data_IF_216922467136
#
_entry.id   IF_216922467136
#
_cell.length_a   1.000
_cell.length_b   1.000
_cell.length_c   1.000
_cell.angle_alpha   90.00
_cell.angle_beta   90.00
_cell.angle_gamma   90.00
#
_symmetry.space_group_name_H-M   'P 1'
#
loop_
_entity.id
_entity.type
_entity.pdbx_description
1 polymer ?
#
# COMPACT_ATOMS: atom_id res chain seq x y z
N UNK A 1 -30.15 14.18 43.35
CA UNK A 1 -30.73 14.16 42.21
C UNK A 1 -28.73 13.91 41.29
N UNK A 2 -28.75 12.67 40.46
CA UNK A 2 -27.83 12.36 40.18
C UNK A 2 -27.95 12.02 38.80
N UNK A 3 -27.02 13.05 37.74
CA UNK A 3 -26.69 12.83 36.74
C UNK A 3 -25.74 12.24 36.20
N UNK A 4 -26.00 11.11 36.04
CA UNK A 4 -25.25 10.34 35.11
C UNK A 4 -25.25 11.07 33.48
N UNK A 5 -23.49 11.51 33.53
CA UNK A 5 -23.47 12.05 32.00
C UNK A 5 -22.57 10.60 31.36
N UNK A 6 -23.39 10.60 30.62
CA UNK A 6 -22.24 9.36 29.89
C UNK A 6 -21.22 9.41 29.09
N UNK A 7 -20.08 9.08 29.11
CA UNK A 7 -19.29 9.53 28.74
C UNK A 7 -19.19 9.01 27.33
N UNK A 8 -19.16 9.68 26.22
CA UNK A 8 -19.95 9.10 24.58
C UNK A 8 -18.27 8.44 24.86
N UNK A 9 -18.15 7.16 24.37
CA UNK A 9 -16.24 6.44 24.20
C UNK A 9 -16.15 7.08 22.48
N UNK A 10 -15.39 8.04 22.44
CA UNK A 10 -15.31 8.67 20.89
C UNK A 10 -13.99 8.18 20.66
N UNK A 11 -14.53 6.63 19.93
CA UNK A 11 -13.57 5.98 19.17
C UNK A 11 -12.68 6.80 18.21
N UNK A 12 -11.58 7.42 18.21
CA UNK A 12 -10.77 7.81 17.31
C UNK A 12 -10.75 6.36 16.67
N UNK A 13 -10.90 6.69 15.15
CA UNK A 13 -10.11 5.57 14.52
C UNK A 13 -8.36 5.64 14.51
N UNK A 14 -7.68 4.88 15.22
CA UNK A 14 -6.47 4.57 15.21
C UNK A 14 -6.39 3.98 13.67
N UNK A 15 -5.81 4.88 12.60
CA UNK A 15 -5.21 4.20 11.88
C UNK A 15 -4.21 3.14 11.82
N UNK A 16 -4.20 1.89 12.74
CA UNK A 16 -3.12 0.76 12.42
C UNK A 16 -2.23 0.99 11.50
N UNK A 17 -1.01 1.75 11.38
CA UNK A 17 0.06 1.41 10.53
C UNK A 17 0.58 0.43 10.36
N UNK A 18 0.32 -0.59 9.28
CA UNK A 18 0.25 -1.80 9.81
C UNK A 18 2.00 -2.38 8.94
N UNK A 19 2.54 -1.54 8.12
CA UNK A 19 4.24 -1.39 7.73
C UNK A 19 4.82 -0.65 7.95
N UNK A 20 6.74 -0.44 8.26
CA UNK A 20 7.22 0.80 8.41
C UNK A 20 6.76 1.99 7.72
N UNK A 21 7.37 2.79 7.44
CA UNK A 21 7.44 4.03 6.76
C UNK A 21 8.17 3.83 5.57
N UNK A 22 9.75 2.79 5.34
CA UNK A 22 10.57 2.49 4.54
C UNK A 22 10.57 0.98 4.93
N UNK A 23 10.11 0.18 3.40
CA UNK A 23 10.67 -1.46 3.44
C UNK A 23 10.40 -1.70 2.20
N UNK A 24 10.72 -3.17 1.81
CA UNK A 24 10.87 -3.46 0.81
C UNK A 24 9.85 -4.42 0.23
N UNK A 25 9.17 -4.61 -1.04
CA UNK A 25 8.40 -5.82 -1.27
C UNK A 25 8.94 -6.35 -2.97
N UNK A 26 8.29 -7.82 -2.70
CA UNK A 26 8.37 -8.31 -4.27
C UNK A 26 7.53 -8.45 -4.72
N UNK A 27 7.13 -8.36 -5.90
CA UNK A 27 5.64 -8.94 -6.93
C UNK A 27 6.37 -10.48 -6.93
N UNK A 28 4.82 -10.93 -6.51
CA UNK A 28 4.79 -12.14 -6.64
C UNK A 28 3.57 -13.11 -7.54
N UNK A 29 2.93 -12.22 -8.02
CA UNK A 29 1.30 -12.02 -8.52
C UNK A 29 1.33 -10.80 -8.97
N UNK A 30 -0.57 -11.19 -9.33
CA UNK A 30 -0.44 -10.18 -10.34
C UNK A 30 -0.74 -8.95 -9.79
N UNK A 31 -0.09 -7.73 -9.81
CA UNK A 31 -0.69 -6.38 -8.84
C UNK A 31 -0.82 -5.38 -10.64
N UNK A 32 -1.80 -4.58 -10.35
CA UNK A 32 -2.37 -3.65 -11.02
C UNK A 32 -2.47 -1.91 -10.10
N UNK A 33 -1.63 -1.60 -11.07
CA UNK A 33 -1.98 -0.29 -10.48
C UNK A 33 -2.69 0.72 -11.34
N UNK A 34 -3.44 2.03 -11.60
CA UNK A 34 -3.71 2.92 -12.10
C UNK A 34 -2.72 4.09 -12.19
N UNK A 35 -2.97 4.56 -12.93
CA UNK A 35 -2.24 5.82 -13.45
C UNK A 35 -2.82 7.42 -13.79
N UNK A 36 -3.45 8.00 -12.92
CA UNK A 36 -4.47 8.97 -13.32
C UNK A 36 -5.61 8.56 -13.66
N UNK A 37 -6.20 8.96 -14.24
CA UNK A 37 -7.82 8.65 -14.62
C UNK A 37 -7.18 7.42 -15.93
N UNK A 38 -5.97 6.68 -16.20
CA UNK A 38 -5.85 5.86 -16.89
C UNK A 38 -6.29 4.59 -16.96
N UNK A 39 -6.15 3.56 -18.09
CA UNK A 39 -6.10 2.41 -17.79
C UNK A 39 -5.17 1.48 -16.70
N UNK A 40 -5.87 0.90 -15.82
CA UNK A 40 -4.72 0.02 -14.62
C UNK A 40 -3.70 -0.87 -15.68
N UNK A 41 -2.41 -0.56 -15.22
CA UNK A 41 -1.41 -0.85 -16.09
C UNK A 41 -0.78 -2.50 -15.13
N UNK A 42 -0.50 -2.74 -15.36
CA UNK A 42 0.62 -4.50 -14.70
C UNK A 42 2.03 -4.16 -14.59
N UNK A 43 2.17 -4.37 -12.67
CA UNK A 43 3.60 -4.14 -12.47
C UNK A 43 4.28 -5.59 -12.81
N UNK A 44 5.30 -5.48 -13.67
CA UNK A 44 5.98 -6.70 -13.88
C UNK A 44 6.13 -7.68 -12.80
N UNK A 45 6.42 -9.00 -13.00
CA UNK A 45 6.52 -10.01 -12.27
C UNK A 45 7.99 -10.04 -11.78
N UNK A 46 7.81 -10.70 -10.67
CA UNK A 46 9.78 -10.77 -9.91
C UNK A 46 10.39 -9.67 -9.55
N UNK A 47 9.87 -8.38 -9.87
CA UNK A 47 10.93 -7.50 -9.35
C UNK A 47 10.69 -7.05 -7.77
N UNK A 48 11.62 -6.90 -7.50
CA UNK A 48 11.98 -6.30 -6.31
C UNK A 48 11.87 -4.72 -6.20
N UNK A 49 10.72 -4.41 -5.41
CA UNK A 49 10.62 -3.06 -5.37
C UNK A 49 10.55 -2.22 -3.69
N UNK A 50 10.77 -0.73 -4.08
CA UNK A 50 10.67 0.02 -2.55
C UNK A 50 9.59 0.63 -1.93
N UNK A 51 8.79 0.77 -1.39
CA UNK A 51 8.16 0.70 -0.68
C UNK A 51 8.05 1.93 0.43
N UNK A 52 7.47 3.21 -0.11
CA UNK A 52 7.08 4.22 1.18
C UNK A 52 5.63 4.13 1.39
N UNK A 53 5.51 4.43 3.04
CA UNK A 53 4.23 4.41 3.73
C UNK A 53 3.71 6.11 3.34
N UNK A 54 2.64 6.51 3.05
CA UNK A 54 2.14 7.56 2.61
C UNK A 54 0.65 7.46 3.93
N UNK A 55 -0.07 8.90 4.44
CA UNK A 55 -1.08 9.26 4.62
C UNK A 55 -2.27 7.79 4.68
N UNK A 56 -2.48 7.95 3.62
CA UNK A 56 -3.68 6.42 3.18
C UNK A 56 -3.09 6.03 1.71
N UNK A 57 -1.90 6.04 1.35
CA UNK A 57 -1.84 4.56 0.22
C UNK A 57 -0.62 4.14 0.95
N UNK A 58 0.08 3.53 -0.06
CA UNK A 58 1.89 3.14 -0.46
C UNK A 58 2.57 3.55 -1.71
N UNK A 59 3.28 4.22 -1.71
CA UNK A 59 4.17 4.50 -2.83
C UNK A 59 5.19 3.66 -3.33
N UNK A 60 5.06 2.62 -4.52
CA UNK A 60 6.10 1.93 -4.92
C UNK A 60 6.71 2.18 -6.23
N UNK A 61 8.13 1.82 -5.76
CA UNK A 61 9.12 2.15 -6.52
C UNK A 61 9.82 0.98 -6.87
N UNK A 62 10.52 1.06 -8.30
CA UNK A 62 11.09 -0.11 -9.12
C UNK A 62 11.57 0.60 -10.02
N UNK A 63 12.66 -0.09 -10.58
CA UNK A 63 13.26 -0.24 -12.30
C UNK A 63 12.56 -1.08 -13.24
N UNK A 64 12.18 -0.59 -14.28
CA UNK A 64 11.44 -1.17 -15.20
C UNK A 64 12.96 -2.38 -15.79
N UNK A 65 12.57 -3.60 -16.07
CA UNK A 65 13.38 -4.44 -16.75
C UNK A 65 13.15 -3.92 -17.97
N UNK A 66 12.74 -3.54 -18.71
CA UNK A 66 12.18 -3.42 -20.27
C UNK A 66 13.04 -2.09 -20.79
N UNK A 67 12.98 -0.78 -20.04
CA UNK A 67 13.76 0.22 -20.79
C UNK A 67 14.35 0.57 -19.76
N UNK A 68 14.98 0.38 -18.45
CA UNK A 68 15.72 0.58 -16.99
C UNK A 68 15.16 1.70 -16.82
N UNK A 69 14.40 2.48 -16.61
CA UNK A 69 13.72 3.52 -16.31
C UNK A 69 13.29 3.33 -14.86
N UNK A 70 13.46 4.55 -13.74
CA UNK A 70 12.73 4.08 -12.14
C UNK A 70 11.02 4.71 -12.57
N UNK A 71 10.42 3.76 -12.38
CA UNK A 71 8.63 3.78 -12.22
C UNK A 71 8.55 4.16 -10.59
N UNK A 72 7.22 4.89 -10.71
CA UNK A 72 6.46 4.69 -9.56
C UNK A 72 4.72 4.60 -9.45
N UNK A 73 4.66 4.19 -8.91
CA UNK A 73 3.12 3.74 -8.17
C UNK A 73 2.36 4.22 -6.81
N UNK A 74 1.22 4.68 -7.26
CA UNK A 74 0.43 4.98 -5.63
C UNK A 74 -0.12 3.87 -5.80
N UNK A 75 -0.80 2.84 -4.46
CA UNK A 75 -1.90 2.25 -4.43
C UNK A 75 -2.44 2.67 -3.12
N UNK A 76 -4.07 2.73 -2.65
CA UNK A 76 -4.57 3.27 -1.53
C UNK A 76 -3.96 1.63 -0.95
N UNK A 77 -4.12 1.95 0.35
CA UNK A 77 -3.55 1.19 1.40
C UNK A 77 -4.30 0.08 1.77
N UNK A 78 -5.55 0.00 1.70
CA UNK A 78 -6.67 -1.64 1.26
C UNK A 78 -6.16 -2.41 0.18
N UNK A 79 -5.95 -1.46 -0.89
CA UNK A 79 -5.63 -2.11 -2.35
C UNK A 79 -4.20 -2.28 -2.50
N UNK A 80 -3.06 -2.23 -1.57
CA UNK A 80 -2.11 -2.90 -1.58
C UNK A 80 -1.86 -3.84 -0.34
N UNK A 81 -2.76 -3.61 0.69
CA UNK A 81 -2.97 -4.59 1.68
C UNK A 81 -3.82 -5.61 1.33
N UNK A 82 -4.26 -5.85 0.30
CA UNK A 82 -5.04 -7.07 -0.35
C UNK A 82 -4.22 -7.76 -1.32
N UNK A 83 -3.19 -6.93 -1.47
CA UNK A 83 -2.50 -7.53 -2.67
C UNK A 83 -1.30 -8.20 -1.85
N UNK A 84 -0.82 -7.86 -0.85
CA UNK A 84 -0.08 -9.04 0.17
C UNK A 84 -0.95 -9.86 1.38
N UNK A 85 -2.15 -9.37 1.48
CA UNK A 85 -3.34 -10.82 1.62
C UNK A 85 -3.42 -12.22 0.76
N UNK A 86 -3.94 -11.71 -0.31
CA UNK A 86 -3.46 -12.87 -1.31
C UNK A 86 -1.94 -13.61 -2.30
N UNK A 87 -1.19 -12.91 -1.75
CA UNK A 87 0.38 -13.06 -1.95
C UNK A 87 0.73 -12.67 -3.56
N UNK A 88 0.56 -11.73 -3.55
CA UNK A 88 0.20 -11.28 -4.86
C UNK A 88 1.60 -10.13 -5.01
N UNK A 89 1.50 -9.62 -3.40
CA UNK A 89 2.37 -9.00 -3.05
C UNK A 89 3.82 -9.44 -1.60
N UNK A 90 5.04 -9.76 -2.02
CA UNK A 90 5.50 -10.29 -0.53
C UNK A 90 6.14 -9.24 0.07
N UNK A 91 5.98 -9.32 1.48
CA UNK A 91 6.39 -7.48 2.19
C UNK A 91 7.72 -8.25 2.94
N UNK A 92 8.86 -7.67 2.58
CA UNK A 92 10.19 -7.69 3.15
C UNK A 92 10.19 -6.41 4.24
N UNK A 93 10.58 -6.57 5.43
CA UNK A 93 10.83 -5.43 6.17
C UNK A 93 11.92 -6.18 7.29
#
# INVERSE_FOLDING_TARGET
MNEHSTQGNQISAVEIQLYPEHFAARVTGKVEHRVGDGPSEQIPMGIEMKVDTAIASYVLSWVDPEDQQPETASLAKREFEHYVEVGALEVTV
#
